data_IF_876099555558
#
_entry.id   IF_876099555558
#
_cell.length_a   1.000
_cell.length_b   1.000
_cell.length_c   1.000
_cell.angle_alpha   90.00
_cell.angle_beta   90.00
_cell.angle_gamma   90.00
#
_symmetry.space_group_name_H-M   'P 1'
#
loop_
_entity.id
_entity.type
_entity.pdbx_description
1 polymer ?
#
# COMPACT_ATOMS: atom_id res chain seq x y z
N UNK A 1 19.99 -5.88 15.53
CA UNK A 1 20.78 -4.74 15.81
C UNK A 1 21.46 -3.93 16.44
N UNK A 2 22.47 -3.28 16.48
CA UNK A 2 22.57 -2.57 17.94
C UNK A 2 21.74 -1.10 17.81
N UNK A 3 21.56 -0.16 16.68
CA UNK A 3 20.99 0.58 16.60
C UNK A 3 19.77 0.20 15.53
N UNK A 4 18.57 0.60 15.42
CA UNK A 4 17.08 0.56 14.62
C UNK A 4 17.21 2.43 14.07
N UNK A 5 16.90 2.66 13.01
CA UNK A 5 16.03 3.94 12.62
C UNK A 5 15.20 3.94 11.70
N UNK A 6 14.13 4.20 11.71
CA UNK A 6 12.91 3.84 10.68
C UNK A 6 12.93 5.86 10.00
N UNK A 7 12.64 5.60 8.96
CA UNK A 7 12.66 7.09 8.19
C UNK A 7 11.55 7.04 7.52
N UNK A 8 11.18 7.96 7.42
CA UNK A 8 9.50 8.21 6.51
C UNK A 8 9.38 9.43 5.66
N UNK A 9 9.34 9.57 4.85
CA UNK A 9 8.89 10.43 3.61
C UNK A 9 7.79 11.51 4.32
N UNK A 10 6.73 10.79 5.27
CA UNK A 10 5.93 12.13 5.42
C UNK A 10 6.02 12.18 6.80
N UNK A 11 5.20 12.90 7.48
CA UNK A 11 5.11 13.62 9.18
C UNK A 11 4.46 12.32 9.97
N UNK A 12 4.12 11.31 9.27
CA UNK A 12 3.15 10.33 10.10
C UNK A 12 3.86 9.22 8.65
N UNK A 13 3.51 7.70 10.04
CA UNK A 13 3.27 6.43 9.07
C UNK A 13 2.44 5.56 9.19
N UNK A 14 1.98 4.95 8.31
CA UNK A 14 0.73 4.04 8.33
C UNK A 14 0.68 2.98 9.11
N UNK A 15 1.98 3.07 9.99
CA UNK A 15 1.72 1.46 10.82
C UNK A 15 0.67 2.35 12.19
N UNK A 16 -0.38 1.23 12.78
CA UNK A 16 -1.15 1.47 14.06
C UNK A 16 -0.27 2.51 15.20
N UNK A 17 -0.87 2.79 16.14
CA UNK A 17 -0.35 3.47 17.49
C UNK A 17 0.55 2.63 18.28
N UNK A 18 0.10 1.38 18.16
CA UNK A 18 -0.01 0.54 18.63
C UNK A 18 1.55 -0.35 18.30
N UNK A 19 1.65 -0.75 17.12
CA UNK A 19 3.14 -0.40 16.81
C UNK A 19 4.13 0.12 16.73
N UNK A 20 3.53 2.07 16.47
CA UNK A 20 4.51 2.23 16.63
C UNK A 20 5.40 2.30 18.02
N UNK A 21 4.21 2.14 19.26
CA UNK A 21 4.41 2.47 20.53
C UNK A 21 5.53 1.05 20.98
N UNK A 22 5.31 0.47 20.13
CA UNK A 22 6.43 -1.22 20.44
C UNK A 22 7.69 -1.39 20.04
N UNK A 23 7.58 -0.56 18.71
CA UNK A 23 8.62 -0.30 18.00
C UNK A 23 9.89 0.56 18.68
N UNK A 24 9.21 1.46 19.33
CA UNK A 24 10.35 2.61 20.51
C UNK A 24 10.46 2.09 21.87
N UNK A 25 9.61 1.11 22.50
CA UNK A 25 9.81 -0.24 23.38
C UNK A 25 11.41 -0.76 23.04
N UNK A 26 11.00 -1.22 22.35
CA UNK A 26 12.15 -2.14 21.64
C UNK A 26 13.37 -1.28 21.10
N UNK A 27 13.56 0.15 21.30
CA UNK A 27 14.40 1.09 21.14
C UNK A 27 15.18 1.92 19.91
N UNK A 28 13.93 1.33 18.80
CA UNK A 28 13.98 1.99 17.48
C UNK A 28 13.74 3.01 17.46
N UNK A 29 14.48 4.08 16.47
CA UNK A 29 14.43 5.57 16.46
C UNK A 29 13.31 5.77 15.14
N UNK A 30 12.48 7.06 15.22
CA UNK A 30 11.95 7.52 13.98
C UNK A 30 12.43 8.89 13.67
N UNK A 31 12.64 9.24 11.93
CA UNK A 31 13.13 10.38 11.54
C UNK A 31 12.01 10.70 10.33
N UNK A 32 11.08 11.73 10.85
CA UNK A 32 10.09 11.88 9.27
C UNK A 32 10.75 13.29 8.75
N UNK A 33 10.09 13.20 7.75
CA UNK A 33 10.29 13.88 6.21
C UNK A 33 11.37 13.67 5.65
N UNK A 34 11.74 12.36 5.76
CA UNK A 34 13.06 11.90 5.19
C UNK A 34 12.82 10.86 3.81
N UNK A 35 12.92 11.24 2.59
CA UNK A 35 12.94 10.55 1.38
C UNK A 35 13.77 9.96 0.86
N UNK A 36 14.05 8.39 0.67
CA UNK A 36 15.03 7.91 0.25
C UNK A 36 15.19 8.22 -1.18
N UNK A 37 16.02 8.73 -1.81
CA UNK A 37 16.95 8.99 -2.78
C UNK A 37 17.49 8.09 -3.83
N UNK A 38 18.57 7.12 -2.89
CA UNK A 38 19.64 6.46 -3.54
C UNK A 38 20.15 5.38 -2.21
N UNK A 39 20.86 4.43 -2.34
CA UNK A 39 21.48 4.06 -1.95
C UNK A 39 23.27 3.66 -2.44
N UNK A 40 24.15 3.57 -1.59
CA UNK A 40 25.34 3.04 -1.91
C UNK A 40 26.04 2.64 -1.19
N UNK A 41 27.32 2.63 -0.94
CA UNK A 41 28.51 1.60 0.17
C UNK A 41 28.37 1.84 0.89
N UNK A 42 28.18 3.64 1.61
CA UNK A 42 28.03 3.96 2.93
C UNK A 42 26.50 3.80 3.86
N UNK A 43 25.30 3.77 2.77
CA UNK A 43 24.09 3.18 3.55
C UNK A 43 23.16 4.23 2.15
N UNK A 44 22.08 4.50 3.07
CA UNK A 44 21.13 5.26 2.19
C UNK A 44 21.45 6.79 2.28
N UNK A 45 20.80 7.44 0.88
CA UNK A 45 21.00 9.10 0.63
C UNK A 45 19.39 9.11 0.96
N UNK A 46 19.00 10.53 1.57
CA UNK A 46 17.66 11.21 1.88
C UNK A 46 17.70 12.54 0.97
N UNK A 47 16.27 13.12 0.62
CA UNK A 47 15.96 14.31 0.48
C UNK A 47 14.92 14.74 1.95
N UNK A 48 15.24 16.03 2.11
CA UNK A 48 14.78 16.33 3.38
C UNK A 48 13.21 17.07 1.98
N UNK A 49 11.85 16.61 3.10
CA UNK A 49 10.41 16.94 2.50
C UNK A 49 10.07 17.93 2.68
N UNK A 50 9.66 18.89 1.68
CA UNK A 50 9.14 20.50 2.06
C UNK A 50 7.16 19.60 2.17
N UNK A 51 6.73 20.17 2.80
CA UNK A 51 5.50 20.59 3.30
C UNK A 51 5.15 21.57 2.91
N UNK A 52 3.66 21.31 2.99
CA UNK A 52 2.30 22.29 3.26
C UNK A 52 2.00 22.58 4.41
N UNK A 53 0.78 23.57 4.61
CA UNK A 53 0.00 23.32 5.81
C UNK A 53 -0.70 22.46 6.07
N UNK A 54 -1.17 21.48 5.56
CA UNK A 54 -1.72 20.27 5.39
C UNK A 54 -0.70 18.84 5.85
N UNK A 55 0.02 19.42 6.08
CA UNK A 55 1.42 18.39 6.19
C UNK A 55 2.01 17.45 5.28
N UNK A 56 1.15 17.53 3.74
CA UNK A 56 1.11 16.65 2.58
C UNK A 56 2.91 17.26 2.36
N UNK A 57 3.17 16.50 1.60
CA UNK A 57 4.80 16.77 0.68
C UNK A 57 4.56 17.12 -0.57
N UNK A 58 4.83 18.40 -1.29
CA UNK A 58 4.86 19.52 -2.03
C UNK A 58 6.46 19.18 -2.57
N UNK A 59 7.30 19.05 -2.30
CA UNK A 59 8.50 18.88 -3.06
C UNK A 59 9.73 18.22 -1.95
N UNK A 60 10.71 18.53 -2.13
CA UNK A 60 11.83 18.53 -1.98
C UNK A 60 12.79 18.90 -1.55
N UNK A 61 13.67 19.24 -0.29
CA UNK A 61 14.89 20.13 -1.01
C UNK A 61 16.25 19.40 -1.61
N UNK A 62 17.31 20.13 -2.37
CA UNK A 62 18.28 19.80 -3.35
C UNK A 62 19.30 19.46 -2.67
N UNK A 63 18.98 19.77 -0.97
CA UNK A 63 20.78 18.90 -0.06
C UNK A 63 20.33 17.54 0.27
N UNK A 64 21.12 16.47 -0.18
CA UNK A 64 21.19 15.39 0.27
C UNK A 64 21.71 14.94 1.46
N UNK A 65 21.08 13.98 2.25
CA UNK A 65 21.79 13.85 3.56
C UNK A 65 22.41 12.32 3.71
N UNK A 66 23.20 11.82 3.55
CA UNK A 66 23.57 10.45 3.69
C UNK A 66 23.87 9.91 5.23
N UNK A 67 23.45 8.91 5.20
CA UNK A 67 23.33 8.28 6.80
C UNK A 67 24.50 6.72 6.61
N UNK A 68 25.27 6.76 7.40
CA UNK A 68 25.66 5.39 7.38
C UNK A 68 24.77 4.12 7.92
N UNK A 69 25.05 3.20 7.42
CA UNK A 69 24.37 1.83 7.45
C UNK A 69 24.49 0.27 6.98
N UNK A 70 24.71 -0.38 7.68
CA UNK A 70 25.47 -1.40 7.53
C UNK A 70 24.30 -2.58 6.81
N UNK A 71 23.02 -2.21 6.95
CA UNK A 71 21.56 -2.92 6.28
C UNK A 71 20.30 -2.02 6.30
N UNK A 72 19.95 -2.15 4.86
CA UNK A 72 18.79 -1.06 4.50
C UNK A 72 17.92 -2.16 3.82
N UNK A 73 16.59 -1.72 4.76
CA UNK A 73 15.41 -2.55 4.64
C UNK A 73 13.74 -1.51 4.42
N UNK A 74 14.12 -1.84 2.80
CA UNK A 74 12.66 -0.79 1.96
C UNK A 74 11.40 -1.34 2.53
N UNK A 75 10.63 -0.48 3.48
CA UNK A 75 9.43 -0.50 3.79
C UNK A 75 8.56 0.46 3.22
N UNK A 76 8.17 0.70 1.54
CA UNK A 76 7.50 1.37 1.04
C UNK A 76 6.07 1.18 0.46
N UNK A 77 5.61 -0.58 0.92
CA UNK A 77 4.72 -1.05 0.85
C UNK A 77 4.61 -1.45 -0.97
N UNK A 78 3.57 -1.96 -1.55
CA UNK A 78 3.58 -2.30 -2.83
C UNK A 78 2.57 -1.75 -3.33
N UNK A 79 2.51 -1.37 -4.74
CA UNK A 79 1.53 -1.11 -6.16
C UNK A 79 1.15 -2.04 -6.42
N UNK A 80 -0.16 -2.43 -7.01
CA UNK A 80 -0.94 -3.14 -7.79
C UNK A 80 -0.09 -3.45 -8.80
N UNK A 81 -0.13 -4.53 -9.54
CA UNK A 81 0.76 -4.83 -11.06
C UNK A 81 -0.41 -4.34 -12.22
N UNK A 82 -0.62 -3.68 -13.25
CA UNK A 82 -1.58 -3.52 -13.99
C UNK A 82 -1.35 -4.65 -14.84
N UNK A 83 -0.32 -5.88 -15.35
CA UNK A 83 -0.54 -6.54 -16.23
C UNK A 83 -1.58 -6.95 -16.71
N UNK A 84 -2.29 -7.85 -15.26
CA UNK A 84 -3.57 -8.40 -15.51
C UNK A 84 -4.77 -7.42 -16.15
N UNK A 85 -4.87 -5.95 -15.82
CA UNK A 85 -5.96 -5.57 -16.71
C UNK A 85 -5.56 -4.53 -18.23
N UNK A 86 -4.05 -4.83 -17.89
CA UNK A 86 -3.76 -4.39 -19.65
C UNK A 86 -4.12 -5.37 -20.89
N UNK A 87 -4.37 -6.49 -20.26
CA UNK A 87 -4.22 -8.18 -21.04
C UNK A 87 -5.70 -8.55 -20.87
N UNK A 88 -6.83 -7.78 -19.85
CA UNK A 88 -8.57 -8.28 -20.07
C UNK A 88 -8.99 -7.13 -20.35
N UNK A 89 -9.88 -7.26 -21.49
CA UNK A 89 -10.78 -6.29 -22.17
C UNK A 89 -12.06 -6.35 -20.53
N UNK A 90 -12.46 -4.49 -20.80
CA UNK A 90 -13.55 -4.60 -19.85
C UNK A 90 -13.14 -4.40 -18.59
N UNK A 91 -11.57 -5.07 -17.95
CA UNK A 91 -11.71 -4.68 -16.75
C UNK A 91 -11.43 -3.27 -16.09
N UNK A 92 -12.15 -2.36 -15.05
CA UNK A 92 -11.49 -1.16 -15.16
C UNK A 92 -11.15 -0.90 -13.56
N UNK A 93 -10.15 -0.19 -13.36
CA UNK A 93 -9.01 -0.16 -11.94
C UNK A 93 -9.70 1.72 -11.81
N UNK A 94 -9.62 2.03 -10.29
CA UNK A 94 -9.41 3.26 -9.27
C UNK A 94 -8.34 3.86 -10.25
N UNK A 95 -7.93 5.05 -9.82
CA UNK A 95 -6.96 6.21 -9.99
C UNK A 95 -5.56 5.25 -9.45
N UNK A 96 -5.24 4.54 -8.45
CA UNK A 96 -4.61 4.02 -7.44
C UNK A 96 -4.28 2.10 -8.22
N UNK A 97 -4.60 1.92 -9.21
CA UNK A 97 -5.15 0.48 -9.99
C UNK A 97 -5.48 -0.67 -9.31
N UNK A 98 -6.50 -0.27 -8.44
CA UNK A 98 -6.79 -1.33 -7.57
C UNK A 98 -8.35 -1.80 -8.62
N UNK A 99 -9.14 -2.85 -8.57
CA UNK A 99 -10.27 -3.47 -9.69
C UNK A 99 -11.54 -2.85 -9.06
N UNK A 100 -11.89 -2.18 -9.74
CA UNK A 100 -13.72 -1.61 -10.08
C UNK A 100 -14.65 -2.75 -9.38
N UNK A 101 -15.25 -2.73 -8.23
CA UNK A 101 -16.24 -3.95 -8.41
C UNK A 101 -18.11 -3.00 -8.08
N UNK A 102 -18.87 -4.11 -8.22
CA UNK A 102 -20.09 -3.82 -7.56
C UNK A 102 -20.16 -3.99 -6.24
N UNK A 103 -21.80 -4.06 -5.77
CA UNK A 103 -21.98 -4.17 -4.29
C UNK A 103 -21.73 -5.42 -3.88
N UNK A 104 -21.97 -6.74 -5.16
CA UNK A 104 -22.02 -8.22 -5.02
C UNK A 104 -20.63 -8.45 -5.42
N UNK A 105 -19.59 -7.68 -5.43
CA UNK A 105 -18.17 -7.93 -5.87
C UNK A 105 -17.80 -8.53 -7.15
N UNK A 106 -18.81 -8.30 -8.18
CA UNK A 106 -18.57 -7.93 -9.71
C UNK A 106 -17.72 -7.38 -10.32
N UNK A 107 -16.58 -7.43 -11.22
CA UNK A 107 -15.92 -6.73 -11.94
C UNK A 107 -16.72 -5.80 -13.03
N UNK A 108 -16.42 -5.04 -13.55
CA UNK A 108 -16.42 -4.33 -14.82
C UNK A 108 -16.28 -5.16 -15.78
N UNK A 109 -16.06 -6.42 -15.72
CA UNK A 109 -15.96 -7.55 -16.37
C UNK A 109 -17.23 -8.24 -16.12
N UNK A 110 -18.59 -8.99 -16.60
CA UNK A 110 -19.29 -9.64 -16.24
C UNK A 110 -18.87 -11.16 -16.13
N UNK A 111 -19.44 -11.75 -15.35
CA UNK A 111 -18.90 -12.73 -14.52
C UNK A 111 -17.47 -13.23 -13.88
N UNK A 112 -16.75 -12.24 -13.68
CA UNK A 112 -15.54 -11.98 -13.03
C UNK A 112 -16.15 -11.22 -12.19
N UNK A 113 -15.52 -11.70 -10.94
CA UNK A 113 -15.82 -11.30 -9.40
C UNK A 113 -14.29 -10.77 -8.68
N UNK A 114 -14.16 -10.16 -7.86
CA UNK A 114 -12.72 -9.84 -6.89
C UNK A 114 -13.06 -9.44 -5.91
N UNK A 115 -12.31 -9.50 -4.79
CA UNK A 115 -11.81 -9.59 -3.58
C UNK A 115 -10.27 -9.49 -2.18
N UNK A 116 -10.51 -8.93 -1.89
CA UNK A 116 -9.35 -8.47 -0.87
C UNK A 116 -8.06 -7.50 -1.29
N UNK A 117 -6.81 -7.47 -1.17
CA UNK A 117 -6.31 -6.46 -1.95
C UNK A 117 -6.67 -6.06 -2.79
N UNK A 118 -6.42 -6.55 -4.16
CA UNK A 118 -7.21 -6.16 -5.42
C UNK A 118 -7.71 -4.80 -5.83
N UNK A 119 -9.08 -5.07 -4.47
CA UNK A 119 -9.78 -4.13 -4.83
C UNK A 119 -9.86 -3.24 -4.15
N UNK A 120 -9.18 -3.52 -2.37
CA UNK A 120 -9.29 -2.53 -1.45
C UNK A 120 -7.48 -1.55 -1.25
N UNK A 121 -7.09 -2.38 -1.53
CA UNK A 121 -5.25 -2.56 -1.78
C UNK A 121 -4.59 -3.22 -0.28
N UNK A 122 -3.33 -2.72 0.12
CA UNK A 122 -3.38 -4.02 1.07
C UNK A 122 -3.79 -3.69 2.29
N UNK A 123 -4.37 -4.80 2.62
CA UNK A 123 -5.14 -5.33 3.95
C UNK A 123 -4.48 -6.14 5.31
N UNK A 124 -5.16 -6.88 5.83
CA UNK A 124 -5.19 -7.65 6.78
C UNK A 124 -5.74 -8.91 6.25
N UNK A 125 -5.34 -10.17 6.83
CA UNK A 125 -6.24 -11.48 6.26
C UNK A 125 -7.49 -11.81 6.62
N UNK A 126 -7.67 -10.52 7.31
CA UNK A 126 -9.19 -11.24 8.40
C UNK A 126 -10.27 -10.24 7.55
N UNK A 127 -9.88 -8.97 6.81
CA UNK A 127 -10.71 -8.32 5.66
C UNK A 127 -10.65 -9.13 4.71
N UNK A 128 -9.47 -10.02 4.34
CA UNK A 128 -9.45 -10.60 2.78
C UNK A 128 -10.83 -11.40 2.73
N UNK A 129 -10.64 -12.65 3.94
CA UNK A 129 -11.37 -13.15 4.13
C UNK A 129 -13.05 -12.95 4.26
N UNK A 130 -12.89 -12.11 4.54
CA UNK A 130 -14.48 -11.14 4.65
C UNK A 130 -15.12 -11.01 3.34
N UNK A 131 -14.15 -10.49 2.99
CA UNK A 131 -14.67 -9.67 1.29
C UNK A 131 -14.79 -11.36 0.86
N UNK A 132 -14.23 -12.30 0.45
CA UNK A 132 -14.25 -13.52 -0.20
C UNK A 132 -15.09 -13.89 0.11
N UNK A 133 -15.97 -13.72 1.31
CA UNK A 133 -17.34 -14.48 1.07
C UNK A 133 -18.34 -13.83 0.92
N UNK A 134 -18.18 -12.47 0.75
CA UNK A 134 -18.98 -11.44 -0.22
C UNK A 134 -19.30 -11.67 -1.22
N UNK A 135 -17.65 -12.29 -1.71
CA UNK A 135 -17.67 -12.10 -3.20
C UNK A 135 -18.66 -13.84 -3.46
N UNK A 136 -18.07 -14.96 -2.89
CA UNK A 136 -18.71 -16.28 -3.49
C UNK A 136 -20.27 -16.26 -3.20
N UNK A 137 -20.94 -15.35 -2.14
CA UNK A 137 -22.66 -14.88 -2.22
C UNK A 137 -22.59 -14.18 -3.80
N UNK A 138 -21.90 -13.02 -3.84
CA UNK A 138 -22.07 -12.88 -4.92
C UNK A 138 -22.53 -13.31 -6.51
N UNK A 139 -21.14 -14.35 -6.41
CA UNK A 139 -21.42 -15.60 -7.51
C UNK A 139 -22.36 -16.22 -7.94
N UNK A 140 -22.83 -16.93 -6.33
CA UNK A 140 -24.06 -17.92 -5.95
C UNK A 140 -25.48 -16.85 -6.49
N UNK A 141 -25.41 -15.66 -6.14
CA UNK A 141 -27.11 -14.55 -6.75
C UNK A 141 -26.73 -14.91 -8.01
N UNK A 142 -25.51 -14.61 -8.72
CA UNK A 142 -25.36 -14.20 -10.24
C UNK A 142 -25.84 -15.50 -11.18
N UNK A 143 -25.36 -17.23 -10.63
CA UNK A 143 -25.65 -18.45 -11.23
C UNK A 143 -27.28 -18.14 -10.98
N UNK A 144 -27.61 -17.92 -9.74
CA UNK A 144 -29.28 -18.38 -9.76
C UNK A 144 -29.59 -17.51 -10.80
N UNK A 145 -29.64 -16.03 -10.92
CA UNK A 145 -30.14 -15.13 -12.09
C UNK A 145 -29.99 -16.36 -12.94
N UNK A 146 -28.73 -16.41 -13.52
CA UNK A 146 -28.15 -17.10 -15.00
C UNK A 146 -29.45 -18.71 -15.76
N UNK A 147 -29.49 -18.95 -13.73
CA UNK A 147 -30.34 -20.47 -14.38
C UNK A 147 -32.04 -20.49 -14.37
N UNK A 148 -32.66 -19.25 -14.38
CA UNK A 148 -34.29 -18.51 -14.05
C UNK A 148 -34.02 -17.52 -15.45
N UNK A 149 -32.96 -16.99 -16.29
CA UNK A 149 -33.52 -16.55 -17.90
C UNK A 149 -33.03 -17.23 -18.64
#
# INVERSE_FOLDING_TARGET
AKEVTLYARGKRISASSHEVSYTKLEGADFVFGKAIESINEAGPMFKTSIFDENNKVIGYEEKLDQVEADSVIICVSQAPKNKLVLTTDQLKTTEKGLLLIDENCMTTHEGVFAAGDVVQGANTVVHAVEEAKRAAEGMIRYMEREENE
#
